data_IF_506033872557
#
_entry.id   IF_506033872557
#
_cell.length_a   1.000
_cell.length_b   1.000
_cell.length_c   1.000
_cell.angle_alpha   90.00
_cell.angle_beta   90.00
_cell.angle_gamma   90.00
#
_symmetry.space_group_name_H-M   'P 1'
#
loop_
_entity.id
_entity.type
_entity.pdbx_description
1 polymer ?
#
# COMPACT_ATOMS: atom_id res chain seq x y z
N UNK A 1 10.01 12.59 -1.55
CA UNK A 1 10.92 11.67 -2.16
C UNK A 1 11.95 11.55 -1.53
N UNK A 2 12.86 12.61 -1.74
CA UNK A 2 14.70 12.87 -1.57
C UNK A 2 15.06 12.29 -0.01
N UNK A 3 13.76 12.22 0.70
CA UNK A 3 14.26 11.56 2.20
C UNK A 3 14.46 10.25 2.05
N UNK A 4 13.41 9.63 1.30
CA UNK A 4 13.63 7.80 1.30
C UNK A 4 14.64 7.84 -0.15
N UNK A 5 15.10 8.18 -0.95
CA UNK A 5 16.65 8.06 -1.76
C UNK A 5 17.41 8.13 -0.65
N UNK A 6 17.55 8.92 -0.02
CA UNK A 6 18.52 9.25 1.09
C UNK A 6 18.99 7.83 2.40
N UNK A 7 17.80 8.04 2.83
CA UNK A 7 17.27 6.62 3.51
C UNK A 7 18.33 5.39 2.71
N UNK A 8 17.91 5.11 1.54
CA UNK A 8 18.34 3.97 0.45
C UNK A 8 19.47 4.22 0.73
N UNK A 9 19.95 5.30 -0.14
CA UNK A 9 21.65 5.38 0.07
C UNK A 9 22.20 5.25 1.66
N UNK A 10 21.81 5.34 2.54
CA UNK A 10 22.65 5.40 3.96
C UNK A 10 22.63 3.68 3.99
N UNK A 11 21.52 3.19 3.96
CA UNK A 11 21.18 1.66 3.95
C UNK A 11 22.20 0.68 3.15
N UNK A 12 22.36 0.84 2.13
CA UNK A 12 23.29 0.68 0.77
C UNK A 12 24.38 0.51 1.38
N UNK A 13 25.00 1.64 1.96
CA UNK A 13 26.49 2.06 2.16
C UNK A 13 26.56 1.55 3.30
N UNK A 14 25.35 0.87 4.29
CA UNK A 14 25.71 0.49 5.40
C UNK A 14 26.13 -1.40 5.33
N UNK A 15 25.43 -1.65 4.05
CA UNK A 15 25.31 -2.99 3.81
C UNK A 15 26.51 -3.53 3.54
N UNK A 16 27.35 -2.19 2.63
CA UNK A 16 28.69 -2.50 2.12
C UNK A 16 29.23 -2.19 3.44
N UNK A 17 29.36 -1.77 4.15
CA UNK A 17 30.30 -1.86 5.25
C UNK A 17 30.29 -3.46 6.41
N UNK A 18 29.28 -4.05 5.82
CA UNK A 18 28.93 -4.99 6.80
C UNK A 18 27.96 -5.08 8.18
N UNK A 19 27.30 -3.76 8.12
CA UNK A 19 26.20 -3.94 8.62
C UNK A 19 24.78 -4.68 8.62
N UNK A 20 24.47 -5.74 9.43
CA UNK A 20 23.78 -6.35 8.66
C UNK A 20 21.83 -5.43 9.50
N UNK A 21 21.81 -4.28 10.21
CA UNK A 21 21.04 -3.96 11.09
C UNK A 21 20.22 -2.52 10.30
N UNK A 22 19.09 -3.08 9.62
CA UNK A 22 18.12 -1.92 8.81
C UNK A 22 17.85 -0.88 9.96
N UNK A 23 17.26 -1.20 11.18
CA UNK A 23 17.26 -0.15 11.99
C UNK A 23 18.05 -0.20 13.25
N UNK A 24 18.75 0.78 13.73
CA UNK A 24 20.06 0.72 14.96
C UNK A 24 19.26 1.36 15.62
N UNK A 25 19.64 1.42 16.74
CA UNK A 25 19.99 2.07 18.32
C UNK A 25 20.81 3.52 17.96
N UNK A 26 21.30 4.32 19.09
CA UNK A 26 21.91 5.34 19.12
C UNK A 26 23.71 4.60 19.18
N UNK A 27 23.45 3.85 19.76
CA UNK A 27 25.02 2.74 19.67
C UNK A 27 25.46 1.80 18.72
N UNK A 28 24.86 1.89 17.77
CA UNK A 28 24.45 1.41 16.66
C UNK A 28 23.98 -0.90 17.45
N UNK A 29 23.66 -0.67 18.10
CA UNK A 29 22.99 -1.85 18.66
C UNK A 29 21.39 -2.36 17.82
N UNK A 30 21.12 -3.47 17.66
CA UNK A 30 19.78 -3.42 17.40
C UNK A 30 19.24 -2.38 18.44
N UNK A 31 17.73 -2.36 17.69
CA UNK A 31 16.72 -1.81 18.47
C UNK A 31 15.67 -2.51 18.82
N UNK A 32 15.18 -2.96 20.15
CA UNK A 32 14.30 -3.29 20.62
C UNK A 32 13.06 -3.09 20.22
N UNK A 33 12.06 -4.56 20.78
CA UNK A 33 10.97 -3.74 20.03
C UNK A 33 10.33 -2.45 21.17
N UNK A 34 10.61 -2.64 22.84
CA UNK A 34 10.37 -1.93 23.53
C UNK A 34 10.89 0.08 22.98
N UNK A 35 11.81 -0.18 22.53
CA UNK A 35 12.45 1.38 22.04
C UNK A 35 12.29 1.85 20.86
N UNK A 36 11.17 0.72 20.23
CA UNK A 36 10.36 1.55 18.95
C UNK A 36 9.19 1.78 19.13
N UNK A 37 8.43 1.22 20.13
CA UNK A 37 7.37 1.69 20.61
C UNK A 37 7.41 3.13 21.56
N UNK A 38 8.58 2.91 22.16
CA UNK A 38 8.57 4.22 22.96
C UNK A 38 8.54 5.39 22.22
N UNK A 39 9.27 5.27 20.88
CA UNK A 39 9.48 6.56 19.95
C UNK A 39 8.28 7.05 19.20
N UNK A 40 7.73 5.85 18.99
CA UNK A 40 6.04 5.61 18.27
C UNK A 40 5.32 6.57 18.59
N UNK A 41 5.17 6.15 20.30
CA UNK A 41 4.13 6.63 21.05
C UNK A 41 4.64 8.44 21.46
N UNK A 42 6.12 8.34 21.61
CA UNK A 42 6.60 9.78 21.89
C UNK A 42 5.92 10.82 20.37
N UNK A 43 6.02 10.23 19.20
CA UNK A 43 6.01 11.08 18.03
C UNK A 43 4.50 11.08 17.97
N UNK A 44 3.56 10.07 18.36
CA UNK A 44 2.29 10.20 18.11
C UNK A 44 1.44 11.06 19.29
N UNK A 45 1.93 11.53 20.47
CA UNK A 45 1.99 12.32 21.41
C UNK A 45 2.41 13.82 20.83
N UNK A 46 3.26 13.85 20.20
CA UNK A 46 3.82 15.17 19.43
C UNK A 46 3.12 15.92 18.58
N UNK A 47 2.36 14.83 17.26
CA UNK A 47 1.73 15.14 17.00
C UNK A 47 0.06 15.12 17.16
N UNK A 48 -0.50 15.11 18.50
CA UNK A 48 -1.40 14.77 19.00
C UNK A 48 -2.44 13.97 18.37
N UNK A 49 -2.09 12.30 17.82
CA UNK A 49 -2.82 11.43 17.22
C UNK A 49 -2.24 10.44 17.79
N UNK A 50 -3.49 9.11 18.24
CA UNK A 50 -3.46 8.04 19.32
C UNK A 50 -3.66 7.13 18.26
N UNK A 51 -2.81 6.22 17.58
CA UNK A 51 -2.72 5.35 16.62
C UNK A 51 -1.65 4.18 17.00
N UNK A 52 -2.08 3.06 17.10
CA UNK A 52 -1.42 1.79 17.23
C UNK A 52 -0.19 2.11 16.10
N UNK A 53 1.15 1.42 16.06
CA UNK A 53 1.65 1.43 14.96
C UNK A 53 1.80 0.61 13.70
N UNK A 54 1.16 -0.70 14.28
CA UNK A 54 0.33 -1.22 13.20
C UNK A 54 -0.33 -0.84 11.78
N UNK A 55 -0.69 0.70 12.88
CA UNK A 55 -1.84 1.65 11.48
C UNK A 55 -1.36 1.99 10.21
N UNK A 56 -0.12 1.89 9.93
CA UNK A 56 0.42 2.51 9.24
C UNK A 56 0.58 1.63 7.82
N UNK A 57 0.87 0.32 8.39
CA UNK A 57 0.30 -0.70 7.38
C UNK A 57 -0.97 -0.70 6.38
N UNK A 58 -1.66 -0.83 7.39
CA UNK A 58 -3.84 -0.38 6.89
C UNK A 58 -3.54 1.01 6.16
N UNK A 59 -3.00 2.29 6.49
CA UNK A 59 -2.86 3.10 5.84
C UNK A 59 -2.22 3.20 4.32
N UNK A 60 -0.61 2.76 4.49
CA UNK A 60 0.16 2.37 3.63
C UNK A 60 -1.20 1.08 2.47
N UNK A 61 -1.87 0.95 2.82
CA UNK A 61 -3.08 -0.34 1.73
C UNK A 61 -3.86 0.19 1.42
N UNK A 62 -4.39 1.34 2.09
CA UNK A 62 -5.92 1.27 1.58
C UNK A 62 -5.18 3.17 0.28
N UNK A 63 -3.99 3.75 0.72
CA UNK A 63 -3.57 4.92 -0.19
C UNK A 63 -3.07 4.03 -1.62
N UNK A 64 -2.64 2.36 -1.54
CA UNK A 64 -1.89 1.83 -2.69
C UNK A 64 -3.37 1.56 -3.85
N UNK A 65 -4.44 0.91 -3.13
CA UNK A 65 -5.83 1.00 -3.18
C UNK A 65 -6.64 2.47 -3.47
N UNK A 66 -6.66 3.28 -3.16
CA UNK A 66 -7.14 4.49 -3.65
C UNK A 66 -6.38 5.13 -4.60
N UNK A 67 -5.24 4.79 -4.45
CA UNK A 67 -4.18 5.33 -6.47
C UNK A 67 -4.53 4.52 -7.70
N UNK A 68 -5.37 3.38 -7.30
CA UNK A 68 -5.22 2.35 -8.20
C UNK A 68 -5.03 1.12 -8.02
N UNK A 69 -3.58 0.87 -7.77
CA UNK A 69 -2.93 -0.27 -7.41
C UNK A 69 -4.03 -1.78 -7.41
N UNK A 70 -3.26 -2.31 -8.35
CA UNK A 70 -4.11 -4.01 -7.75
C UNK A 70 -4.29 -4.59 -6.75
N UNK A 71 -4.92 -4.83 -6.11
CA UNK A 71 -5.35 -5.67 -5.01
C UNK A 71 -4.15 -6.93 -4.53
N UNK A 72 -4.09 -7.55 -5.62
CA UNK A 72 -2.98 -8.66 -5.71
C UNK A 72 -1.60 -8.18 -5.27
N UNK A 73 -0.86 -6.69 -5.91
CA UNK A 73 -0.23 -6.23 -5.81
C UNK A 73 0.04 -5.79 -4.34
N UNK A 74 -1.00 -5.55 -3.76
CA UNK A 74 -1.25 -4.62 -2.56
C UNK A 74 -1.05 -5.78 -1.64
N UNK A 75 -1.43 -6.80 -1.40
CA UNK A 75 -1.89 -8.05 -0.87
C UNK A 75 -0.17 -8.60 -1.12
N UNK A 76 0.59 -8.66 -1.91
CA UNK A 76 2.46 -9.24 -1.88
C UNK A 76 3.16 -8.56 -1.74
N UNK A 77 2.57 -6.81 -1.29
CA UNK A 77 3.22 -5.90 -1.07
C UNK A 77 3.42 -5.92 0.57
N UNK A 78 2.12 -6.18 1.37
CA UNK A 78 2.22 -6.33 2.56
C UNK A 78 2.59 -7.96 3.45
N UNK A 79 2.92 -8.26 2.22
CA UNK A 79 3.14 -10.13 2.52
C UNK A 79 2.36 -10.92 3.11
N UNK A 80 1.07 -10.45 2.53
CA UNK A 80 0.07 -11.70 2.44
C UNK A 80 -0.30 -12.72 1.80
N UNK A 81 -0.15 -13.65 2.32
CA UNK A 81 -0.02 -15.07 1.71
C UNK A 81 -1.80 -15.57 1.19
N UNK A 82 -2.42 -14.44 1.45
CA UNK A 82 -3.65 -14.81 0.90
C UNK A 82 -4.72 -13.46 0.66
N UNK A 83 -4.86 -13.13 -0.35
CA UNK A 83 -5.17 -11.73 -1.14
C UNK A 83 -6.65 -11.69 -0.45
N UNK A 84 -7.33 -12.56 0.14
CA UNK A 84 -9.16 -12.59 0.64
C UNK A 84 -8.58 -12.13 2.14
N UNK A 85 -7.52 -11.26 2.94
CA UNK A 85 -7.26 -11.47 3.66
C UNK A 85 -7.35 -9.81 3.72
N UNK A 86 -6.53 -8.83 2.25
CA UNK A 86 -6.62 -8.17 2.03
C UNK A 86 -7.97 -7.52 1.40
N UNK A 87 -8.76 -8.27 1.22
CA UNK A 87 -10.29 -7.95 0.46
C UNK A 87 -10.94 -7.56 1.74
N UNK A 88 -10.60 -8.51 2.73
CA UNK A 88 -11.64 -8.25 3.69
C UNK A 88 -11.78 -6.89 4.76
N UNK A 89 -10.48 -6.46 4.62
CA UNK A 89 -10.52 -5.19 5.22
C UNK A 89 -10.18 -4.30 4.57
N UNK A 90 -10.63 -4.24 3.18
CA UNK A 90 -10.37 -3.01 2.40
C UNK A 90 -11.64 -2.98 0.96
N UNK A 91 -12.64 -3.49 2.03
CA UNK A 91 -14.15 -3.95 0.66
C UNK A 91 -14.53 -2.08 0.68
N UNK A 92 -14.40 -1.12 1.09
CA UNK A 92 -15.06 0.50 1.14
C UNK A 92 -13.69 0.68 -0.36
N UNK A 93 -12.48 0.36 -0.45
CA UNK A 93 -11.29 0.91 -1.11
C UNK A 93 -12.06 0.54 -2.23
N UNK A 94 -12.26 -0.70 -2.71
CA UNK A 94 -13.18 -1.88 -3.62
C UNK A 94 -14.32 -1.15 -4.17
N UNK A 95 -14.93 -0.34 -3.25
CA UNK A 95 -16.27 0.04 -4.03
C UNK A 95 -15.93 0.78 -5.46
N UNK A 96 -15.29 2.30 -4.62
CA UNK A 96 -14.35 3.31 -5.53
C UNK A 96 -13.80 2.36 -6.78
N UNK A 97 -12.97 1.35 -6.76
CA UNK A 97 -12.03 1.02 -7.93
C UNK A 97 -13.17 0.30 -8.85
N UNK A 98 -14.68 -0.63 -8.36
CA UNK A 98 -15.52 -0.61 -8.81
C UNK A 98 -16.12 -0.02 -10.36
N UNK A 99 -16.31 1.47 -9.51
CA UNK A 99 -17.07 2.86 -10.09
C UNK A 99 -15.95 3.10 -11.38
N UNK A 100 -14.84 2.95 -10.85
CA UNK A 100 -14.06 3.34 -11.76
C UNK A 100 -13.69 2.20 -13.10
N UNK A 101 -14.19 0.98 -12.69
CA UNK A 101 -14.00 -0.26 -13.38
C UNK A 101 -15.14 -0.30 -14.77
N UNK A 102 -16.67 0.19 -14.13
CA UNK A 102 -17.13 0.45 -14.91
C UNK A 102 -17.37 1.49 -15.88
N UNK A 103 -16.62 2.92 -15.34
CA UNK A 103 -16.82 3.98 -16.59
C UNK A 103 -15.52 3.61 -17.84
N UNK A 104 -14.66 2.92 -17.71
CA UNK A 104 -13.73 2.18 -18.80
C UNK A 104 -14.20 1.24 -19.43
N UNK A 105 -15.45 1.20 -19.38
CA UNK A 105 -16.37 0.22 -20.60
C UNK A 105 -16.53 1.14 -21.45
N UNK A 106 -16.62 0.15 -22.70
CA UNK A 106 -17.09 1.26 -24.03
C UNK A 106 -18.34 1.49 -23.86
N UNK A 107 -19.11 2.89 -24.02
CA UNK A 107 -20.57 3.13 -23.92
C UNK A 107 -21.28 2.03 -25.20
N UNK A 108 -22.12 1.09 -24.61
CA UNK A 108 -22.03 -0.31 -25.59
C UNK A 108 -23.41 0.69 -26.10
N UNK A 109 -23.92 1.49 -25.73
CA UNK A 109 -25.59 2.08 -26.30
C UNK A 109 -25.34 2.21 -27.89
N UNK A 110 -23.94 2.94 -28.34
CA UNK A 110 -23.74 3.29 -29.53
C UNK A 110 -23.27 1.75 -30.90
N UNK A 111 -23.30 0.67 -30.08
CA UNK A 111 -22.96 -0.46 -30.73
C UNK A 111 -24.37 -0.76 -31.13
N UNK A 112 -25.55 -0.58 -30.85
CA UNK A 112 -26.87 -0.89 -30.99
C UNK A 112 -27.37 0.23 -31.98
N UNK A 113 -27.10 1.04 -31.94
CA UNK A 113 -27.78 2.16 -32.67
C UNK A 113 -26.90 2.15 -34.21
N UNK A 114 -25.83 2.00 -34.38
CA UNK A 114 -25.08 1.50 -35.90
C UNK A 114 -25.41 0.20 -35.92
N UNK A 115 -26.37 -0.37 -36.44
CA UNK A 115 -27.04 -1.32 -36.68
C UNK A 115 -25.79 -2.80 -36.92
N UNK A 116 -24.76 -3.09 -35.23
CA UNK A 116 -24.03 -3.70 -35.87
C UNK A 116 -24.96 -4.71 -35.26
N UNK A 117 -26.32 -5.61 -35.23
CA UNK A 117 -27.15 -6.38 -34.84
C UNK A 117 -27.21 -7.72 -35.73
N UNK A 118 -26.68 -7.55 -37.24
CA UNK A 118 -26.63 -8.79 -38.22
C UNK A 118 -25.49 -9.34 -37.53
N UNK A 119 -24.36 -9.07 -37.19
CA UNK A 119 -23.42 -10.10 -37.11
C UNK A 119 -23.17 -10.55 -36.12
N UNK A 120 -23.53 -11.20 -35.13
CA UNK A 120 -23.53 -11.29 -33.74
C UNK A 120 -24.31 -13.03 -33.82
N UNK A 121 -24.80 -13.12 -35.00
CA UNK A 121 -25.80 -14.99 -35.12
C UNK A 121 -25.62 -15.51 -36.24
N UNK A 122 -24.48 -15.28 -37.29
CA UNK A 122 -24.13 -16.18 -38.37
C UNK A 122 -23.19 -16.84 -37.97
#
# INVERSE_FOLDING_TARGET
EAYLAEAWLRFKSDMAAGKTLVCRGRKGTAVTSSMYHKSWDRACKKIGVLMPMYALRHIAASEMLANGVDIAAVAAQLGHKNITTTGAFYTHALASSQRRAATCLPDCTNLVRNGAEKQLYN
#
